data_IF_477761394834
#
_entry.id   IF_477761394834
#
_cell.length_a   1.000
_cell.length_b   1.000
_cell.length_c   1.000
_cell.angle_alpha   90.00
_cell.angle_beta   90.00
_cell.angle_gamma   90.00
#
_symmetry.space_group_name_H-M   'P 1'
#
loop_
_entity.id
_entity.type
_entity.pdbx_description
1 polymer ?
#
# COMPACT_ATOMS: atom_id res chain seq x y z
N UNK A 1 -54.65 45.56 -11.14
CA UNK A 1 -54.43 43.88 -11.09
C UNK A 1 -53.98 43.35 -9.54
N UNK A 2 -54.36 43.41 -8.39
CA UNK A 2 -53.89 42.85 -7.39
C UNK A 2 -53.66 41.06 -7.21
N UNK A 3 -52.40 40.61 -6.76
CA UNK A 3 -52.14 39.31 -6.64
C UNK A 3 -52.95 38.61 -5.94
N UNK A 4 -53.53 37.98 -5.35
CA UNK A 4 -53.72 37.27 -4.39
C UNK A 4 -52.64 36.42 -3.97
N UNK A 5 -51.99 36.37 -3.21
CA UNK A 5 -51.17 35.39 -2.79
C UNK A 5 -51.69 34.44 -1.50
N UNK A 6 -51.94 32.76 -2.17
CA UNK A 6 -52.53 32.52 -0.94
C UNK A 6 -51.80 31.84 0.09
N UNK A 7 -52.14 31.75 1.26
CA UNK A 7 -51.26 31.23 2.28
C UNK A 7 -50.07 29.81 1.96
N UNK A 8 -49.09 29.83 2.57
CA UNK A 8 -47.99 29.14 2.25
C UNK A 8 -48.16 27.53 2.65
N UNK A 9 -49.51 27.54 3.89
CA UNK A 9 -49.54 26.07 4.38
C UNK A 9 -50.50 25.28 2.78
N UNK A 10 -51.19 26.15 2.26
CA UNK A 10 -52.41 25.70 1.33
C UNK A 10 -51.09 25.30 0.10
N UNK A 11 -50.05 26.00 -0.22
CA UNK A 11 -49.12 25.05 -1.86
C UNK A 11 -48.70 24.27 -0.94
N UNK A 12 -48.54 23.84 0.18
CA UNK A 12 -47.45 22.67 1.06
C UNK A 12 -48.54 21.86 0.51
N UNK A 13 -49.69 21.87 1.05
CA UNK A 13 -50.57 20.39 0.54
C UNK A 13 -50.67 20.25 -0.94
N UNK A 14 -50.72 21.20 -2.06
CA UNK A 14 -50.75 21.07 -3.16
C UNK A 14 -49.63 20.20 -3.59
N UNK A 15 -48.55 20.13 -3.02
CA UNK A 15 -47.25 19.53 -3.73
C UNK A 15 -46.99 18.57 -2.66
N UNK A 16 -48.20 17.76 -2.18
CA UNK A 16 -48.07 16.59 -1.46
C UNK A 16 -48.39 15.53 -2.07
N UNK A 17 -47.28 14.95 -2.83
CA UNK A 17 -47.86 13.49 -4.30
C UNK A 17 -48.15 12.54 -2.91
N UNK A 18 -48.75 11.22 -3.27
CA UNK A 18 -48.94 10.41 -2.67
C UNK A 18 -47.85 9.38 -2.56
N UNK A 19 -46.89 9.61 -1.67
CA UNK A 19 -45.55 8.89 -1.30
C UNK A 19 -46.30 7.19 -0.94
N UNK A 20 -46.38 6.22 -2.01
CA UNK A 20 -46.43 5.20 -2.13
C UNK A 20 -45.52 4.36 -2.92
N UNK A 21 -44.36 4.75 -2.31
CA UNK A 21 -43.56 3.52 -2.75
C UNK A 21 -43.41 2.32 -1.53
N UNK A 22 -44.26 1.20 -2.40
CA UNK A 22 -43.76 -0.10 -1.79
C UNK A 22 -42.21 -0.48 -1.99
N UNK A 23 -41.64 -0.42 -0.99
CA UNK A 23 -40.16 -1.06 -1.71
C UNK A 23 -40.13 -2.18 -2.45
N UNK A 24 -39.17 -2.55 -3.16
CA UNK A 24 -39.18 -3.99 -4.12
C UNK A 24 -38.97 -4.50 -2.94
N UNK A 25 -39.42 -5.91 -3.62
CA UNK A 25 -39.28 -7.06 -2.69
C UNK A 25 -37.68 -7.32 -2.49
N UNK A 26 -37.37 -7.08 -3.27
CA UNK A 26 -35.97 -7.74 -2.94
C UNK A 26 -35.21 -6.79 -2.01
N UNK A 27 -35.74 -5.38 -1.55
CA UNK A 27 -35.01 -4.62 -0.82
C UNK A 27 -35.80 -4.75 0.88
N UNK A 28 -37.02 -5.33 0.72
CA UNK A 28 -37.92 -5.59 1.45
C UNK A 28 -37.16 -7.25 2.26
N UNK A 29 -37.23 -8.04 1.52
CA UNK A 29 -36.53 -9.02 2.03
C UNK A 29 -34.84 -8.64 2.25
N UNK A 30 -34.46 -8.26 1.56
CA UNK A 30 -32.72 -7.95 2.25
C UNK A 30 -32.90 -7.01 3.79
N UNK A 31 -33.71 -6.13 3.91
CA UNK A 31 -34.06 -5.48 5.48
C UNK A 31 -34.33 -6.67 6.05
N UNK A 32 -35.40 -7.57 5.84
CA UNK A 32 -36.17 -8.64 6.81
C UNK A 32 -35.20 -9.28 7.12
N UNK A 33 -34.31 -9.84 6.04
CA UNK A 33 -33.12 -10.49 6.73
C UNK A 33 -32.23 -9.77 7.54
N UNK A 34 -31.76 -8.63 7.13
CA UNK A 34 -31.28 -7.96 8.26
C UNK A 34 -31.33 -7.73 9.45
N UNK A 35 -33.03 -7.27 9.59
CA UNK A 35 -33.67 -7.64 10.93
C UNK A 35 -33.77 -9.07 11.74
N UNK A 36 -33.46 -10.02 11.36
CA UNK A 36 -33.55 -11.21 11.73
C UNK A 36 -32.07 -11.21 11.75
N UNK A 37 -31.30 -11.17 11.22
CA UNK A 37 -29.65 -11.45 11.76
C UNK A 37 -29.35 -10.36 13.22
N UNK A 38 -29.96 -8.69 12.91
CA UNK A 38 -29.99 -8.09 14.45
C UNK A 38 -30.83 -8.66 15.50
N UNK A 39 -31.99 -8.98 15.17
CA UNK A 39 -32.67 -9.69 16.62
C UNK A 39 -32.23 -10.71 16.50
N UNK A 40 -31.38 -11.89 15.95
CA UNK A 40 -30.61 -13.40 16.27
C UNK A 40 -29.26 -12.62 17.08
N UNK A 41 -28.47 -11.77 16.33
CA UNK A 41 -27.50 -10.75 17.12
C UNK A 41 -27.49 -10.37 18.70
N UNK A 42 -28.69 -9.91 18.82
CA UNK A 42 -29.38 -9.53 19.84
C UNK A 42 -29.60 -10.26 21.15
N UNK A 43 -28.43 -10.47 22.36
CA UNK A 43 -28.99 -11.68 23.11
C UNK A 43 -30.23 -11.34 23.83
N UNK A 44 -31.48 -11.79 23.48
CA UNK A 44 -32.63 -12.30 24.54
C UNK A 44 -32.84 -12.14 25.39
N UNK A 45 -33.01 -11.29 26.29
CA UNK A 45 -33.30 -11.81 27.99
C UNK A 45 -34.13 -12.16 28.55
N UNK A 46 -33.63 -13.65 28.44
CA UNK A 46 -34.07 -14.61 29.23
C UNK A 46 -32.83 -15.42 30.63
N UNK A 47 -33.06 -15.44 32.29
CA UNK A 47 -32.61 -15.69 33.18
C UNK A 47 -31.40 -16.46 33.01
N UNK A 48 -30.27 -16.63 34.03
CA UNK A 48 -29.46 -17.57 35.35
C UNK A 48 -28.79 -18.64 34.80
N UNK A 49 -27.76 -18.25 34.81
CA UNK A 49 -26.90 -19.52 35.89
C UNK A 49 -25.79 -20.08 35.26
N UNK A 50 -24.58 -20.47 35.92
CA UNK A 50 -23.65 -21.32 35.95
C UNK A 50 -22.34 -21.44 35.16
N UNK A 51 -21.30 -20.82 35.39
CA UNK A 51 -20.07 -21.44 35.37
C UNK A 51 -19.05 -21.32 34.27
N UNK A 52 -18.85 -20.28 34.62
CA UNK A 52 -16.61 -20.08 34.33
C UNK A 52 -16.27 -21.45 34.42
N UNK A 53 -15.48 -22.01 33.35
CA UNK A 53 -14.57 -22.19 33.13
C UNK A 53 -13.38 -23.13 32.01
N UNK A 54 -13.78 -22.51 31.03
CA UNK A 54 -13.44 -22.36 29.79
C UNK A 54 -12.38 -21.15 29.11
N UNK A 55 -12.80 -19.86 29.94
CA UNK A 55 -12.12 -18.18 30.12
C UNK A 55 -10.89 -18.48 30.55
N UNK A 56 -10.02 -19.31 30.99
CA UNK A 56 -8.86 -20.11 31.52
C UNK A 56 -8.00 -20.46 31.02
N UNK A 57 -7.93 -21.00 29.83
CA UNK A 57 -7.63 -21.56 28.92
C UNK A 57 -7.05 -21.13 28.10
N UNK A 58 -7.15 -19.55 27.44
CA UNK A 58 -6.49 -18.84 26.59
C UNK A 58 -5.97 -17.77 26.57
N UNK A 59 -5.46 -17.73 28.23
CA UNK A 59 -4.69 -16.48 29.05
C UNK A 59 -3.63 -17.09 29.42
N UNK A 60 -2.73 -18.22 29.15
CA UNK A 60 -1.05 -18.71 29.25
C UNK A 60 -0.69 -19.26 27.43
N UNK A 61 0.17 -18.31 27.63
CA UNK A 61 1.91 -18.64 26.74
C UNK A 61 2.11 -17.22 26.01
N UNK A 62 2.88 -16.30 27.15
CA UNK A 62 4.34 -16.21 27.47
C UNK A 62 5.21 -15.81 26.12
N UNK A 63 5.99 -14.95 26.33
CA UNK A 63 6.21 -13.65 26.69
C UNK A 63 6.73 -12.74 25.81
N UNK A 64 6.89 -11.23 26.85
CA UNK A 64 7.47 -10.12 25.93
C UNK A 64 6.52 -9.18 25.02
N UNK A 65 6.28 -8.31 25.25
CA UNK A 65 6.91 -6.91 26.48
C UNK A 65 5.97 -6.12 27.05
N UNK A 66 6.18 -5.94 28.79
CA UNK A 66 4.94 -4.88 28.73
C UNK A 66 5.88 -4.15 28.97
N UNK A 67 5.69 -2.41 28.24
CA UNK A 67 6.31 -1.51 28.47
C UNK A 67 5.48 -0.51 28.58
N UNK A 68 4.61 0.38 29.21
CA UNK A 68 3.94 1.85 28.70
C UNK A 68 2.64 1.69 28.00
N UNK A 69 1.32 1.61 28.38
CA UNK A 69 0.35 2.08 27.91
C UNK A 69 -0.06 2.30 26.47
N UNK A 70 0.03 0.96 25.94
CA UNK A 70 -0.45 0.74 24.39
C UNK A 70 -2.33 0.16 24.96
N UNK A 71 -3.14 1.37 24.82
CA UNK A 71 -4.74 0.71 24.90
C UNK A 71 -4.85 0.58 22.90
N UNK A 72 -4.74 -0.65 23.33
CA UNK A 72 -4.91 -1.20 21.83
C UNK A 72 -6.41 -1.58 21.69
N UNK A 73 -7.34 -0.33 21.27
CA UNK A 73 -8.66 -0.16 21.01
C UNK A 73 -9.19 -1.15 19.85
N UNK A 74 -9.56 -2.07 19.51
CA UNK A 74 -10.02 -2.85 18.35
C UNK A 74 -11.71 -2.40 18.55
N UNK A 75 -11.48 -1.03 18.34
CA UNK A 75 -13.19 -0.79 18.27
C UNK A 75 -13.44 -0.73 16.50
N UNK A 76 -13.94 -1.73 16.05
CA UNK A 76 -15.08 -2.00 14.72
C UNK A 76 -15.46 -0.31 14.38
N UNK A 77 -15.17 0.74 14.62
CA UNK A 77 -15.49 2.43 14.35
C UNK A 77 -14.48 2.66 13.42
N UNK A 78 -14.73 3.35 12.12
CA UNK A 78 -14.10 3.35 11.23
C UNK A 78 -13.44 4.95 11.89
N UNK A 79 -12.30 5.49 11.19
CA UNK A 79 -11.50 6.70 11.96
C UNK A 79 -12.56 7.98 11.13
N UNK A 80 -12.76 8.92 11.71
CA UNK A 80 -13.73 10.30 11.79
C UNK A 80 -13.08 10.77 10.88
N UNK A 81 -11.65 10.68 10.11
CA UNK A 81 -10.82 11.06 9.54
C UNK A 81 -11.32 10.76 7.87
N UNK A 82 -11.61 9.31 8.26
CA UNK A 82 -12.05 8.85 6.63
C UNK A 82 -13.45 8.65 6.73
N UNK A 83 -14.24 8.68 7.52
CA UNK A 83 -15.60 8.91 7.60
C UNK A 83 -15.81 9.96 6.94
N UNK A 84 -15.06 11.49 7.33
CA UNK A 84 -15.33 12.70 6.65
C UNK A 84 -15.00 12.91 5.40
N UNK A 85 -13.90 11.73 5.02
CA UNK A 85 -13.15 11.64 3.40
C UNK A 85 -14.43 10.95 2.76
N UNK A 86 -14.87 9.50 3.06
CA UNK A 86 -16.63 8.44 2.66
C UNK A 86 -17.52 9.84 2.53
N UNK A 87 -17.90 10.54 3.51
CA UNK A 87 -18.85 11.72 3.41
C UNK A 87 -18.83 12.93 2.35
N UNK A 88 -17.82 12.78 2.04
CA UNK A 88 -17.42 14.36 1.26
C UNK A 88 -17.53 13.39 -0.78
N UNK A 89 -17.28 12.19 -0.64
CA UNK A 89 -16.86 11.45 -2.25
C UNK A 89 -18.21 10.28 -1.93
N UNK A 90 -19.68 10.65 -2.32
CA UNK A 90 -20.70 9.32 -2.33
C UNK A 90 -20.06 8.12 -3.34
N UNK A 91 -19.82 6.83 -2.86
CA UNK A 91 -19.54 6.18 -3.38
C UNK A 91 -17.75 5.64 -3.41
N UNK A 92 -17.13 6.49 -2.63
CA UNK A 92 -15.72 6.10 -2.26
C UNK A 92 -15.76 5.03 -1.51
N UNK A 93 -15.01 4.17 -1.46
CA UNK A 93 -14.77 3.28 -0.37
C UNK A 93 -13.24 2.69 -0.07
N UNK A 94 -12.59 3.79 -0.57
CA UNK A 94 -10.73 3.53 -0.33
C UNK A 94 -10.13 4.96 -0.78
N UNK A 95 -8.89 4.92 0.30
CA UNK A 95 -8.69 6.50 0.22
C UNK A 95 -7.21 6.13 -1.53
N UNK A 96 -7.14 4.82 -1.33
CA UNK A 96 -6.43 4.40 -2.79
C UNK A 96 -6.71 5.23 -3.76
N UNK A 97 -8.08 5.38 -4.24
CA UNK A 97 -8.23 6.02 -5.13
C UNK A 97 -8.04 7.33 -5.56
N UNK A 98 -7.89 8.01 -4.19
CA UNK A 98 -7.59 9.38 -4.68
C UNK A 98 -6.13 9.44 -5.01
N UNK A 99 -5.26 9.12 -4.76
CA UNK A 99 -3.74 9.17 -5.20
C UNK A 99 -3.32 8.59 -6.90
N UNK A 100 -2.47 9.31 -7.32
CA UNK A 100 -2.46 8.69 -8.73
C UNK A 100 -1.86 7.45 -9.08
N UNK A 101 -1.58 6.72 -8.09
CA UNK A 101 -0.92 5.30 -8.25
C UNK A 101 -1.77 4.22 -8.55
N UNK A 102 -1.73 4.29 -10.11
CA UNK A 102 -2.71 3.10 -10.60
C UNK A 102 -3.16 1.87 -9.97
N UNK A 103 -2.13 1.10 -9.56
CA UNK A 103 -2.27 -0.13 -8.57
C UNK A 103 -3.17 0.19 -7.12
N UNK A 104 -2.61 0.88 -6.87
CA UNK A 104 -3.65 1.22 -5.40
C UNK A 104 -5.03 1.66 -5.95
N UNK A 105 -5.27 2.60 -7.36
CA UNK A 105 -6.41 2.64 -7.87
C UNK A 105 -7.36 1.60 -7.76
N UNK A 106 -6.61 0.13 -8.72
CA UNK A 106 -7.03 -0.94 -8.78
C UNK A 106 -7.40 -1.96 -8.19
N UNK A 107 -6.45 -1.90 -6.93
CA UNK A 107 -6.45 -2.62 -5.53
C UNK A 107 -8.00 -2.27 -4.71
N UNK A 108 -8.28 -0.97 -5.12
CA UNK A 108 -9.48 -0.33 -4.24
C UNK A 108 -11.04 -0.96 -4.86
N UNK A 109 -10.70 -0.78 -6.30
CA UNK A 109 -11.76 -1.17 -7.22
C UNK A 109 -11.95 -2.77 -7.62
N UNK A 110 -11.00 -3.96 -7.44
CA UNK A 110 -10.84 -4.72 -7.46
C UNK A 110 -11.42 -5.61 -5.65
N UNK A 111 -11.26 -5.01 -4.62
CA UNK A 111 -11.46 -5.72 -3.87
C UNK A 111 -10.59 -6.07 -2.79
N UNK A 112 -9.17 -5.47 -3.43
CA UNK A 112 -7.67 -5.82 -3.57
C UNK A 112 -7.05 -5.70 -2.23
N UNK A 113 -8.18 -4.80 -1.48
CA UNK A 113 -7.67 -4.05 -0.19
C UNK A 113 -8.15 -4.96 1.26
N UNK A 114 -7.34 -5.12 1.98
CA UNK A 114 -7.80 -5.37 3.42
C UNK A 114 -8.17 -4.07 4.48
N UNK A 115 -9.11 -4.24 5.41
CA UNK A 115 -9.64 -4.01 6.14
C UNK A 115 -8.79 -3.67 7.16
N UNK A 116 -8.33 -3.09 7.89
CA UNK A 116 -7.32 -3.02 9.21
C UNK A 116 -7.87 -2.74 10.77
N UNK A 117 -8.65 -1.09 10.14
CA UNK A 117 -9.09 -0.46 11.14
C UNK A 117 -8.69 -0.16 12.51
N UNK A 118 -7.09 -0.27 12.73
CA UNK A 118 -6.71 -0.13 13.78
C UNK A 118 -6.22 1.50 14.27
N UNK A 119 -6.49 1.75 15.35
CA UNK A 119 -6.44 2.95 16.35
C UNK A 119 -5.82 3.05 17.56
N UNK A 120 -4.73 4.07 17.32
CA UNK A 120 -3.36 3.98 18.98
C UNK A 120 -3.86 5.64 19.22
N UNK A 121 -3.95 6.02 20.67
CA UNK A 121 -4.09 7.74 20.96
C UNK A 121 -3.33 7.77 21.54
N UNK A 122 -2.45 8.84 21.81
CA UNK A 122 -1.62 9.27 22.94
C UNK A 122 -1.79 10.79 23.19
N UNK A 123 -1.66 11.39 24.19
CA UNK A 123 -1.41 12.85 24.51
C UNK A 123 -2.57 13.73 23.79
N UNK A 124 -3.98 13.01 23.35
CA UNK A 124 -4.76 13.54 22.36
C UNK A 124 -4.95 13.93 21.37
N UNK A 125 -3.47 12.63 20.35
CA UNK A 125 -3.16 12.63 19.16
C UNK A 125 -3.65 11.06 18.62
N UNK A 126 -4.60 10.64 17.64
CA UNK A 126 -4.76 9.73 17.35
C UNK A 126 -4.13 9.16 15.81
N UNK A 127 -3.42 8.06 16.07
CA UNK A 127 -2.93 7.52 14.57
C UNK A 127 -4.05 6.08 14.28
N UNK A 128 -4.07 6.47 12.87
CA UNK A 128 -4.93 5.22 12.46
C UNK A 128 -4.79 4.23 11.14
N UNK A 129 -4.85 3.06 11.00
CA UNK A 129 -4.20 2.63 9.85
C UNK A 129 -5.86 1.87 9.75
N UNK A 130 -6.59 2.21 7.97
CA UNK A 130 -7.89 1.92 7.97
C UNK A 130 -7.70 0.74 7.07
N UNK A 131 -6.82 1.00 6.03
CA UNK A 131 -6.72 -0.20 5.03
C UNK A 131 -5.08 -0.53 4.21
N UNK A 132 -5.66 -1.37 3.81
CA UNK A 132 -3.53 -1.68 3.59
C UNK A 132 -3.91 -2.90 1.91
N UNK A 133 -3.08 -2.73 1.38
CA UNK A 133 -3.06 -4.11 0.26
C UNK A 133 -1.36 -4.44 0.24
N UNK A 134 -1.38 -5.59 0.15
CA UNK A 134 0.04 -6.10 -0.47
C UNK A 134 -0.16 -7.79 -1.11
N UNK A 135 0.92 -7.67 -2.17
CA UNK A 135 0.44 -8.31 -3.09
C UNK A 135 1.88 -9.53 -3.29
N UNK A 136 2.82 -9.53 -2.19
CA UNK A 136 3.55 -10.45 -2.18
C UNK A 136 5.59 -8.96 -2.53
N UNK A 137 4.58 -8.19 -3.19
CA UNK A 137 5.89 -7.42 -4.11
C UNK A 137 6.24 -6.55 -3.30
N UNK A 138 5.24 -5.57 -3.25
CA UNK A 138 4.86 -4.05 -2.04
C UNK A 138 3.57 -4.24 -1.15
N UNK A 139 4.02 -3.13 0.16
CA UNK A 139 2.75 -3.20 1.11
C UNK A 139 2.79 -1.48 0.53
N UNK A 140 0.74 -1.24 0.80
CA UNK A 140 0.99 -0.32 0.98
C UNK A 140 -0.07 -0.13 1.72
N UNK A 141 -0.27 1.09 2.72
CA UNK A 141 -1.20 1.34 4.12
C UNK A 141 -1.75 2.47 3.77
N UNK A 142 -2.90 3.28 4.11
CA UNK A 142 -3.13 4.26 4.33
C UNK A 142 -2.92 4.69 6.08
N UNK A 143 -1.99 5.22 6.36
CA UNK A 143 -2.25 5.86 7.99
C UNK A 143 -2.86 7.46 7.99
N UNK A 144 -3.29 7.93 8.74
CA UNK A 144 -4.41 9.29 9.22
C UNK A 144 -3.80 9.42 10.78
N UNK A 145 -3.92 10.75 10.66
CA UNK A 145 -3.58 11.65 12.29
C UNK A 145 -4.59 12.66 12.18
N UNK A 146 -5.55 11.71 13.42
CA UNK A 146 -6.14 12.96 13.97
C UNK A 146 -5.94 14.04 15.43
N UNK A 147 -5.69 14.87 15.57
CA UNK A 147 -5.42 15.67 16.55
C UNK A 147 -6.66 17.30 16.69
N UNK A 148 -6.53 17.33 17.83
CA UNK A 148 -7.88 18.20 18.33
C UNK A 148 -7.49 19.62 18.05
N UNK A 149 -5.85 19.99 17.57
CA UNK A 149 -5.26 21.27 16.68
C UNK A 149 -4.96 21.17 15.40
N UNK A 150 -5.60 20.64 15.11
CA UNK A 150 -5.18 20.19 13.14
C UNK A 150 -5.94 20.84 12.31
N UNK A 151 -5.95 22.50 12.69
CA UNK A 151 -6.76 23.15 11.63
C UNK A 151 -6.52 23.39 10.49
N UNK A 152 -4.85 23.28 10.12
CA UNK A 152 -4.26 24.21 8.94
C UNK A 152 -3.32 23.22 8.29
N UNK A 153 -2.41 22.69 8.32
CA UNK A 153 -1.53 21.67 8.08
C UNK A 153 -1.94 20.78 7.60
N UNK A 154 -2.09 19.58 5.90
CA UNK A 154 -2.00 18.03 6.07
C UNK A 154 -1.30 17.71 6.88
N UNK A 155 -1.75 16.34 7.28
CA UNK A 155 -0.68 15.37 7.98
C UNK A 155 0.23 14.93 7.41
N UNK A 156 0.55 15.04 5.90
CA UNK A 156 1.91 14.83 5.40
C UNK A 156 2.73 15.93 4.92
N UNK A 157 2.17 17.65 5.53
CA UNK A 157 3.20 18.38 5.64
C UNK A 157 3.58 18.49 7.09
N UNK A 158 2.90 18.05 8.09
CA UNK A 158 3.38 18.27 9.74
C UNK A 158 4.53 17.09 9.47
N UNK A 159 4.24 15.94 8.99
CA UNK A 159 5.44 14.56 8.80
C UNK A 159 6.46 15.26 8.27
N UNK A 160 6.60 16.13 7.13
CA UNK A 160 7.53 16.75 6.15
C UNK A 160 8.10 17.30 7.49
N UNK A 161 7.61 18.50 8.09
CA UNK A 161 7.93 19.29 9.19
C UNK A 161 8.82 18.54 10.24
N UNK A 162 8.12 17.68 11.14
CA UNK A 162 8.57 16.74 11.83
C UNK A 162 10.24 16.19 11.65
N UNK A 163 10.04 15.44 10.43
CA UNK A 163 11.34 14.59 9.76
C UNK A 163 12.23 15.50 9.89
N UNK A 164 12.31 16.57 9.73
CA UNK A 164 13.14 17.52 9.13
C UNK A 164 13.77 18.05 10.76
N UNK A 165 13.34 17.42 11.77
CA UNK A 165 13.67 18.42 13.05
C UNK A 165 14.50 16.78 14.31
N UNK A 166 13.89 15.49 13.36
CA UNK A 166 13.97 14.41 14.20
C UNK A 166 15.17 14.04 13.82
N UNK A 167 15.52 13.61 15.13
CA UNK A 167 17.11 12.81 15.41
C UNK A 167 17.46 11.52 14.55
N UNK A 168 16.10 10.44 14.76
CA UNK A 168 15.46 9.40 14.05
C UNK A 168 16.38 9.37 12.29
N UNK A 169 16.70 8.37 12.04
CA UNK A 169 17.04 8.21 10.45
C UNK A 169 15.53 7.43 9.99
N UNK A 170 15.17 6.43 11.03
CA UNK A 170 13.25 6.21 10.18
C UNK A 170 12.32 6.61 11.73
N UNK A 171 11.23 7.24 10.90
CA UNK A 171 10.01 7.57 11.30
C UNK A 171 8.83 6.44 11.56
N UNK A 172 9.21 5.30 10.52
CA UNK A 172 8.62 4.18 10.53
C UNK A 172 8.99 3.34 10.79
N UNK A 173 9.24 1.88 11.76
CA UNK A 173 9.85 0.98 11.65
C UNK A 173 8.68 -0.29 11.62
N UNK A 174 9.30 -1.76 10.18
CA UNK A 174 8.10 -2.62 10.65
C UNK A 174 9.35 -3.94 11.22
N UNK A 175 8.15 -4.93 11.33
CA UNK A 175 9.09 -6.35 12.35
C UNK A 175 8.36 -7.07 11.77
N UNK A 176 9.15 -8.22 11.74
CA UNK A 176 8.51 -9.70 11.42
C UNK A 176 8.66 -10.62 12.82
N UNK A 177 7.81 -10.59 14.09
CA UNK A 177 8.79 -11.03 14.99
C UNK A 177 9.66 -10.02 15.94
N UNK A 178 10.49 -10.06 16.15
CA UNK A 178 11.75 -8.96 16.98
C UNK A 178 13.10 -8.83 15.71
N UNK A 179 12.73 -9.50 13.97
CA UNK A 179 13.54 -9.03 13.35
C UNK A 179 13.05 -7.72 12.55
N UNK A 180 13.50 -6.35 12.14
CA UNK A 180 13.47 -5.61 11.55
C UNK A 180 13.93 -5.59 10.10
N UNK A 181 12.45 -5.46 9.46
CA UNK A 181 12.50 -5.93 8.04
C UNK A 181 12.25 -4.36 7.14
N UNK A 182 12.43 -3.48 7.59
CA UNK A 182 12.46 -2.24 6.66
C UNK A 182 12.82 -1.93 5.18
N UNK A 183 12.58 -1.70 4.30
CA UNK A 183 13.18 -1.24 2.88
C UNK A 183 13.47 0.33 3.02
N UNK A 184 13.46 0.41 1.32
CA UNK A 184 13.38 2.06 1.37
C UNK A 184 11.72 2.35 1.27
N UNK A 185 10.98 3.57 1.92
CA UNK A 185 10.00 3.87 1.96
C UNK A 185 9.72 5.14 0.90
N UNK A 186 7.72 4.91 0.27
CA UNK A 186 7.91 6.06 -0.26
C UNK A 186 6.69 6.61 1.08
N UNK A 187 6.45 8.02 0.48
CA UNK A 187 5.71 8.77 1.76
C UNK A 187 4.54 9.50 0.37
N UNK A 188 3.08 9.16 0.49
CA UNK A 188 2.45 10.55 -0.72
C UNK A 188 1.05 11.02 0.14
N UNK A 189 0.92 12.04 -0.05
CA UNK A 189 -0.17 12.67 0.75
C UNK A 189 -1.46 11.47 0.21
N UNK A 190 -2.75 11.49 0.96
CA UNK A 190 -3.89 11.19 0.52
C UNK A 190 -4.59 11.39 -0.57
N UNK A 191 -4.02 12.93 -0.85
CA UNK A 191 -5.03 13.92 -1.62
C UNK A 191 -5.70 14.64 -1.38
N UNK A 192 -6.57 15.84 -1.91
CA UNK A 192 -7.08 16.96 -1.33
C UNK A 192 -8.14 16.71 -0.62
N UNK A 193 -9.16 15.43 -0.96
CA UNK A 193 -9.81 14.68 -0.16
C UNK A 193 -9.87 14.17 0.81
N UNK A 194 -8.44 13.46 1.56
CA UNK A 194 -7.96 12.93 2.96
C UNK A 194 -6.69 13.61 3.18
N UNK A 195 -6.58 14.91 3.50
CA UNK A 195 -5.61 15.64 4.07
C UNK A 195 -4.71 15.15 4.95
N UNK A 196 -5.82 14.55 5.96
CA UNK A 196 -5.02 14.04 7.21
C UNK A 196 -4.46 12.92 7.01
N UNK A 197 -4.77 11.88 6.02
CA UNK A 197 -3.89 10.68 5.36
C UNK A 197 -2.74 11.12 4.39
N UNK A 198 -1.78 10.05 4.84
CA UNK A 198 -0.63 9.53 3.75
C UNK A 198 -0.44 8.11 3.66
N UNK A 199 -0.54 7.89 2.51
CA UNK A 199 -0.29 6.65 2.01
C UNK A 199 1.05 6.25 2.62
N UNK A 200 1.57 4.98 2.91
CA UNK A 200 2.65 4.73 3.40
C UNK A 200 3.38 3.23 2.41
N UNK A 201 4.37 3.26 1.75
CA UNK A 201 4.62 2.42 0.84
C UNK A 201 5.86 1.57 0.91
N UNK A 202 6.23 0.25 1.57
CA UNK A 202 7.34 0.26 1.60
C UNK A 202 7.75 -1.61 1.82
N UNK A 203 8.69 -2.22 1.92
CA UNK A 203 8.24 -4.23 1.72
C UNK A 203 8.88 -3.70 0.56
N UNK A 204 9.33 -3.16 -0.20
CA UNK A 204 10.22 -2.81 -1.73
C UNK A 204 11.43 -3.28 -2.03
N UNK A 205 11.75 -4.47 -1.57
CA UNK A 205 13.23 -4.91 -1.65
C UNK A 205 13.49 -6.32 -2.66
N UNK A 206 14.87 -6.48 -3.51
CA UNK A 206 14.67 -8.00 -4.00
C UNK A 206 15.42 -8.63 -2.93
N UNK A 207 16.08 -8.44 -2.39
CA UNK A 207 16.60 -9.37 -0.84
C UNK A 207 15.50 -9.77 -0.12
N UNK A 208 14.60 -9.28 0.03
CA UNK A 208 12.90 -9.39 0.95
C UNK A 208 12.50 -10.69 0.76
N UNK A 209 12.68 -11.78 1.83
CA UNK A 209 11.66 -12.59 1.52
C UNK A 209 11.20 -12.65 2.79
N UNK A 210 9.47 -12.56 2.75
CA UNK A 210 8.64 -12.49 3.90
C UNK A 210 7.80 -13.89 3.19
N UNK A 211 7.57 -14.43 4.37
CA UNK A 211 6.77 -15.73 4.11
C UNK A 211 5.28 -15.06 3.78
N UNK A 212 4.67 -15.93 3.77
CA UNK A 212 2.98 -16.35 2.60
C UNK A 212 2.12 -15.56 3.61
N UNK A 213 2.28 -15.77 5.16
CA UNK A 213 1.50 -15.03 5.90
C UNK A 213 2.24 -14.91 7.35
N UNK A 214 1.79 -13.85 8.09
CA UNK A 214 2.95 -13.55 9.22
C UNK A 214 2.13 -12.19 9.32
N UNK A 215 2.80 -12.16 11.14
CA UNK A 215 1.96 -11.16 11.77
C UNK A 215 2.71 -9.85 11.87
N UNK A 216 2.62 -9.18 11.21
CA UNK A 216 2.90 -7.26 10.85
C UNK A 216 3.35 -6.31 12.55
N UNK A 217 4.86 -6.65 12.69
CA UNK A 217 4.37 -4.94 13.87
C UNK A 217 4.67 -3.50 12.83
N UNK A 218 4.35 -2.59 13.25
CA UNK A 218 4.33 -1.49 12.37
C UNK A 218 4.37 -0.42 13.56
N UNK A 219 5.49 0.39 13.68
CA UNK A 219 6.37 1.19 14.85
C UNK A 219 6.17 2.46 14.44
N UNK A 220 5.29 3.63 14.45
CA UNK A 220 5.33 5.21 14.39
C UNK A 220 5.93 5.98 15.40
N UNK A 221 7.24 6.87 14.84
CA UNK A 221 7.58 7.77 15.97
C UNK A 221 7.00 8.99 15.57
N UNK A 222 6.19 9.92 16.33
CA UNK A 222 5.97 11.39 16.06
C UNK A 222 6.93 12.06 16.58
N UNK A 223 7.28 13.00 16.20
CA UNK A 223 8.36 14.12 16.90
C UNK A 223 7.73 14.71 17.83
N UNK A 224 6.82 15.20 18.02
CA UNK A 224 5.61 15.79 18.92
C UNK A 224 5.03 15.15 19.72
N UNK A 225 5.35 13.92 20.11
CA UNK A 225 4.49 12.97 20.91
C UNK A 225 5.91 11.83 21.09
N UNK A 226 5.92 11.83 22.70
CA UNK A 226 6.94 10.83 23.35
C UNK A 226 6.82 9.71 23.32
N UNK A 227 5.48 8.59 23.21
CA UNK A 227 5.64 7.61 22.95
C UNK A 227 5.06 6.96 21.55
N UNK A 228 5.40 5.69 21.34
CA UNK A 228 5.48 5.09 20.38
C UNK A 228 4.26 4.55 19.81
N UNK A 229 3.28 4.45 18.65
CA UNK A 229 2.16 3.99 18.15
C UNK A 229 2.85 2.53 17.58
N UNK A 230 2.16 1.58 18.03
CA UNK A 230 2.52 0.23 17.60
C UNK A 230 1.11 -0.15 17.07
N UNK A 231 1.41 -0.53 15.69
CA UNK A 231 -0.06 -1.37 14.75
C UNK A 231 0.76 -2.77 14.89
N UNK A 232 -0.55 -3.67 15.39
CA UNK A 232 -0.08 -5.61 14.91
C UNK A 232 -1.31 -6.18 13.71
N UNK A 233 -0.68 -6.09 12.53
CA UNK A 233 -1.88 -6.58 11.74
C UNK A 233 -1.49 -8.03 10.74
N UNK A 234 -2.36 -8.80 10.37
CA UNK A 234 -1.85 -9.96 9.55
C UNK A 234 -1.60 -9.66 8.54
N UNK A 235 -0.48 -10.32 8.24
CA UNK A 235 -0.44 -10.16 6.51
C UNK A 235 -0.73 -11.46 6.27
N UNK A 236 -1.03 -11.33 4.83
CA UNK A 236 -1.41 -12.36 3.99
C UNK A 236 -0.58 -12.29 2.64
N UNK A 237 -0.02 -13.18 1.38
CA UNK A 237 0.32 -12.85 0.43
C UNK A 237 -1.09 -13.19 -0.54
N UNK A 238 -1.14 -12.49 -1.35
CA UNK A 238 -2.58 -12.62 -2.34
C UNK A 238 -1.47 -12.84 -3.88
N UNK A 239 -0.90 -14.47 -2.98
CA UNK A 239 0.14 -15.39 -4.52
C UNK A 239 -0.94 -15.94 -5.39
N UNK A 240 -2.06 -15.94 -5.53
CA UNK A 240 -2.90 -16.54 -6.70
C UNK A 240 -2.93 -16.15 -7.85
N UNK A 241 -2.84 -14.98 -8.27
CA UNK A 241 -2.90 -14.01 -9.62
C UNK A 241 -1.26 -13.66 -9.80
N UNK A 242 -0.75 -13.80 -9.01
CA UNK A 242 0.82 -13.75 -9.44
C UNK A 242 1.10 -14.54 -10.59
N UNK A 243 2.19 -14.05 -12.22
CA UNK A 243 2.21 -14.55 -12.82
C UNK A 243 3.98 -14.23 -12.27
N UNK A 244 4.56 -15.08 -12.44
CA UNK A 244 6.19 -14.79 -12.45
C UNK A 244 6.72 -15.59 -13.42
N UNK A 245 7.50 -14.67 -14.37
CA UNK A 245 8.86 -15.29 -15.07
C UNK A 245 9.94 -15.07 -14.65
N UNK A 246 10.59 -16.04 -15.04
CA UNK A 246 12.36 -16.28 -15.27
C UNK A 246 12.76 -16.67 -16.68
N UNK A 247 14.05 -16.38 -16.85
CA UNK A 247 14.66 -16.75 -18.13
C UNK A 247 16.11 -17.24 -17.52
N UNK A 248 16.78 -18.21 -18.12
CA UNK A 248 18.44 -18.57 -17.98
C UNK A 248 18.78 -17.89 -19.07
N UNK A 249 18.64 -16.72 -19.70
CA UNK A 249 19.38 -15.93 -21.15
C UNK A 249 20.28 -14.62 -20.34
N UNK A 250 21.36 -14.86 -20.70
CA UNK A 250 22.06 -13.53 -20.09
C UNK A 250 22.62 -13.05 -21.32
N UNK A 251 22.73 -11.26 -21.35
CA UNK A 251 23.02 -10.69 -22.24
C UNK A 251 24.43 -9.72 -21.90
N UNK A 252 25.44 -9.47 -22.83
CA UNK A 252 26.67 -8.92 -22.29
C UNK A 252 26.74 -7.93 -23.98
N UNK A 253 26.83 -6.59 -23.10
CA UNK A 253 27.11 -5.76 -23.75
C UNK A 253 28.33 -4.80 -22.90
N UNK A 254 29.51 -3.99 -23.53
CA UNK A 254 30.63 -3.10 -22.93
C UNK A 254 30.55 -3.56 -21.34
N UNK A 255 30.88 -4.64 -21.27
CA UNK A 255 31.07 -5.72 -19.69
C UNK A 255 30.04 -5.73 -18.65
N UNK A 256 28.95 -4.82 -18.97
CA UNK A 256 27.93 -4.89 -18.55
C UNK A 256 27.29 -6.66 -19.20
N UNK A 257 26.98 -7.80 -17.67
CA UNK A 257 26.73 -9.13 -18.07
C UNK A 257 25.47 -8.76 -16.97
N UNK A 258 24.18 -9.19 -18.09
CA UNK A 258 22.74 -8.74 -17.55
C UNK A 258 21.94 -9.86 -17.80
N UNK A 259 21.48 -10.26 -16.38
CA UNK A 259 20.16 -11.38 -16.26
C UNK A 259 19.23 -10.84 -15.70
N UNK A 260 17.89 -11.28 -16.32
CA UNK A 260 16.49 -11.00 -15.65
C UNK A 260 15.89 -12.15 -14.82
N UNK A 261 16.76 -12.08 -13.66
CA UNK A 261 16.53 -12.66 -12.27
C UNK A 261 14.99 -13.26 -12.04
N UNK A 262 13.76 -12.34 -12.12
CA UNK A 262 12.61 -12.54 -12.03
C UNK A 262 11.92 -11.15 -12.61
N UNK A 263 10.48 -11.64 -13.50
CA UNK A 263 9.66 -10.50 -13.39
C UNK A 263 8.07 -10.93 -12.85
N UNK A 264 7.75 -10.21 -11.40
CA UNK A 264 6.44 -11.08 -10.74
C UNK A 264 5.34 -9.94 -11.54
N UNK A 265 4.31 -10.46 -11.74
CA UNK A 265 3.20 -9.44 -12.84
C UNK A 265 1.95 -10.01 -12.08
N UNK A 266 1.24 -8.92 -11.20
CA UNK A 266 0.28 -8.85 -10.11
C UNK A 266 -0.87 -8.30 -10.60
N UNK A 267 -1.99 -8.17 -10.38
CA UNK A 267 -2.97 -7.48 -10.82
C UNK A 267 -2.81 -6.19 -10.21
N UNK A 268 -2.04 -5.67 -9.71
CA UNK A 268 -1.63 -4.46 -8.41
C UNK A 268 -0.32 -3.89 -8.67
N UNK A 269 0.88 -4.83 -9.19
CA UNK A 269 2.16 -4.06 -9.35
C UNK A 269 2.74 -5.22 -10.14
N UNK A 270 3.42 -4.55 -11.20
CA UNK A 270 4.43 -5.44 -12.10
C UNK A 270 6.04 -4.77 -11.53
N UNK A 271 6.76 -5.95 -10.89
CA UNK A 271 7.86 -5.83 -10.37
C UNK A 271 9.07 -6.78 -11.73
N UNK A 272 10.24 -6.08 -11.53
CA UNK A 272 11.35 -6.70 -12.68
C UNK A 272 12.48 -6.82 -11.15
N UNK A 273 13.24 -7.39 -11.52
CA UNK A 273 14.57 -7.58 -11.02
C UNK A 273 15.77 -8.04 -11.56
N UNK A 274 16.74 -7.09 -12.04
CA UNK A 274 17.62 -7.26 -12.60
C UNK A 274 18.95 -7.66 -12.18
N UNK A 275 20.20 -8.82 -12.75
CA UNK A 275 21.12 -9.20 -12.54
C UNK A 275 22.05 -8.10 -12.93
N UNK A 276 22.90 -8.02 -12.43
CA UNK A 276 24.06 -7.30 -13.37
C UNK A 276 25.81 -7.97 -12.60
N UNK A 277 26.57 -8.80 -13.62
CA UNK A 277 27.82 -9.82 -12.78
C UNK A 277 28.84 -9.39 -13.84
N UNK A 278 30.09 -9.65 -13.42
CA UNK A 278 31.20 -9.51 -14.00
C UNK A 278 31.54 -10.50 -14.91
N UNK A 279 32.64 -10.39 -15.64
CA UNK A 279 32.01 -11.17 -17.16
C UNK A 279 32.81 -12.32 -16.65
N UNK A 280 33.24 -13.00 -15.47
CA UNK A 280 33.99 -14.35 -15.20
C UNK A 280 32.47 -14.58 -14.21
N UNK A 281 31.70 -13.74 -14.07
CA UNK A 281 30.42 -14.18 -12.93
C UNK A 281 31.63 -14.04 -11.16
N UNK A 282 32.58 -14.33 -11.35
CA UNK A 282 33.97 -14.33 -10.34
C UNK A 282 34.47 -13.01 -9.45
N UNK A 283 34.41 -12.16 -10.27
CA UNK A 283 34.76 -10.92 -9.98
C UNK A 283 34.10 -10.02 -9.06
N UNK A 284 34.94 -9.43 -8.05
CA UNK A 284 34.53 -8.32 -6.78
C UNK A 284 33.70 -7.26 -8.18
N UNK A 285 32.72 -6.44 -7.66
CA UNK A 285 32.00 -5.61 -7.86
C UNK A 285 33.09 -4.57 -8.39
N UNK A 286 34.20 -4.17 -7.18
CA UNK A 286 34.87 -2.97 -7.56
C UNK A 286 35.52 -3.07 -9.09
N UNK A 287 35.85 -4.28 -9.42
CA UNK A 287 36.39 -4.61 -10.75
C UNK A 287 35.10 -4.87 -11.86
N UNK A 288 34.07 -5.26 -11.54
CA UNK A 288 33.34 -4.87 -12.65
C UNK A 288 32.91 -3.67 -12.71
N UNK A 289 33.12 -2.37 -11.61
CA UNK A 289 32.89 -1.55 -12.14
C UNK A 289 33.82 -0.64 -12.71
N UNK A 290 34.88 -0.83 -12.63
CA UNK A 290 35.81 -0.32 -13.44
C UNK A 290 36.05 -1.00 -15.21
N UNK A 291 35.80 -2.12 -15.42
CA UNK A 291 35.63 -2.69 -16.87
C UNK A 291 34.80 -1.97 -17.25
N UNK A 292 33.24 -1.32 -16.42
CA UNK A 292 32.16 -0.88 -17.70
C UNK A 292 32.40 0.71 -17.72
N UNK A 293 32.15 1.14 -19.27
CA UNK A 293 32.25 2.40 -19.65
C UNK A 293 31.51 3.59 -18.70
N UNK A 294 32.10 4.26 -18.71
CA UNK A 294 31.75 5.93 -18.07
C UNK A 294 30.51 6.29 -18.65
N UNK A 295 30.13 5.83 -19.89
CA UNK A 295 28.92 6.18 -20.53
C UNK A 295 28.09 5.98 -19.85
N UNK A 296 28.05 4.38 -18.79
CA UNK A 296 26.62 4.18 -18.59
C UNK A 296 26.88 4.00 -16.79
N UNK A 297 27.82 5.05 -16.34
CA UNK A 297 27.84 5.64 -14.75
C UNK A 297 27.26 6.80 -14.70
N UNK A 298 26.86 7.46 -13.44
CA UNK A 298 26.29 8.97 -12.78
C UNK A 298 26.85 9.00 -11.73
N UNK A 299 27.68 9.88 -11.23
CA UNK A 299 28.52 10.10 -10.66
C UNK A 299 29.71 8.98 -10.10
N UNK A 300 30.21 8.36 -10.91
CA UNK A 300 31.26 6.91 -10.80
C UNK A 300 30.64 5.73 -10.54
N UNK A 301 28.99 5.66 -9.85
CA UNK A 301 28.12 4.53 -10.08
C UNK A 301 27.28 4.13 -11.44
N UNK A 302 27.15 2.89 -12.10
CA UNK A 302 26.32 2.45 -12.84
C UNK A 302 25.06 2.62 -12.20
N UNK A 303 24.42 3.22 -13.45
CA UNK A 303 22.86 4.04 -13.13
C UNK A 303 22.00 3.04 -14.41
N UNK A 304 21.58 2.12 -14.22
CA UNK A 304 20.92 1.08 -15.26
C UNK A 304 19.45 1.73 -15.17
N UNK A 305 18.42 1.97 -15.83
CA UNK A 305 17.33 2.29 -16.02
C UNK A 305 16.55 1.10 -16.50
N UNK A 306 15.15 0.84 -16.28
CA UNK A 306 14.88 -0.05 -17.50
C UNK A 306 13.07 0.40 -17.67
N UNK A 307 12.83 -0.03 -18.60
CA UNK A 307 11.44 0.25 -19.68
C UNK A 307 10.51 -0.62 -19.73
N UNK A 308 9.19 -1.35 -19.38
CA UNK A 308 9.10 -2.54 -19.44
C UNK A 308 8.12 -2.01 -20.65
N UNK A 309 7.82 -2.59 -22.25
CA UNK A 309 6.80 -2.51 -22.99
C UNK A 309 6.01 -4.26 -22.77
N UNK A 310 4.60 -3.77 -23.30
CA UNK A 310 3.84 -5.14 -23.82
C UNK A 310 4.23 -5.12 -25.25
N UNK A 311 3.00 -6.49 -25.81
CA UNK A 311 3.52 -6.71 -27.52
C UNK A 311 2.75 -5.69 -28.26
N UNK A 312 2.25 -4.67 -27.90
CA UNK A 312 2.20 -3.37 -28.19
C UNK A 312 3.01 -2.21 -28.81
N UNK A 313 3.89 -2.48 -28.14
CA UNK A 313 4.61 -1.65 -27.40
C UNK A 313 4.04 -0.30 -26.27
N UNK A 314 3.62 -0.40 -25.20
CA UNK A 314 2.84 0.09 -24.37
C UNK A 314 3.62 -0.01 -23.21
N UNK A 315 4.29 0.96 -23.00
CA UNK A 315 5.15 1.34 -21.70
C UNK A 315 4.61 1.59 -20.58
N UNK A 316 5.00 0.77 -18.99
CA UNK A 316 4.51 0.29 -18.16
C UNK A 316 5.10 2.05 -17.14
N UNK A 317 4.28 2.39 -16.47
CA UNK A 317 5.09 3.04 -15.94
C UNK A 317 5.70 2.96 -14.53
N UNK A 318 7.25 3.77 -14.44
CA UNK A 318 7.85 2.91 -12.83
C UNK A 318 6.92 3.95 -11.84
N UNK A 319 6.92 2.95 -10.78
CA UNK A 319 6.32 3.51 -9.51
C UNK A 319 7.61 4.17 -8.55
N UNK A 320 8.61 3.00 -8.46
CA UNK A 320 9.62 2.92 -7.55
C UNK A 320 11.10 2.16 -7.88
N UNK A 321 12.10 2.20 -7.90
CA UNK A 321 13.10 1.88 -8.06
C UNK A 321 14.36 1.79 -7.16
N UNK A 322 15.50 0.67 -6.94
CA UNK A 322 16.11 0.41 -6.08
C UNK A 322 17.59 -0.41 -6.81
N UNK A 323 18.70 -0.07 -6.52
CA UNK A 323 19.57 -1.02 -6.70
C UNK A 323 20.28 -1.17 -5.32
N UNK A 324 20.94 -2.32 -5.29
CA UNK A 324 21.98 -2.86 -4.18
C UNK A 324 23.17 -3.59 -5.28
N UNK A 325 24.27 -3.26 -4.39
CA UNK A 325 25.53 -4.03 -4.87
C UNK A 325 26.45 -4.21 -3.73
N UNK A 326 26.73 -5.62 -3.76
CA UNK A 326 27.48 -6.58 -2.62
C UNK A 326 27.92 -7.69 -3.23
N UNK A 327 29.27 -7.75 -2.88
CA UNK A 327 29.67 -9.12 -3.31
C UNK A 327 30.82 -9.44 -4.95
N UNK A 328 29.50 -9.75 -5.84
CA UNK A 328 30.24 -10.52 -7.25
C UNK A 328 29.41 -9.59 -8.18
N UNK A 329 28.73 -8.62 -7.95
CA UNK A 329 27.52 -7.83 -8.76
C UNK A 329 26.55 -6.82 -7.94
N UNK A 330 25.34 -6.49 -9.02
CA UNK A 330 24.56 -5.56 -8.51
C UNK A 330 23.18 -6.26 -8.71
N UNK A 331 22.31 -6.08 -8.14
CA UNK A 331 20.88 -6.10 -8.44
C UNK A 331 20.18 -5.05 -8.28
N UNK A 332 19.06 -4.91 -9.38
CA UNK A 332 18.28 -3.24 -9.68
C UNK A 332 17.00 -4.38 -9.61
N UNK A 333 15.90 -3.35 -9.03
CA UNK A 333 14.66 -4.05 -8.39
C UNK A 333 13.65 -2.36 -8.50
N UNK A 334 13.32 -2.57 -9.64
CA UNK A 334 12.09 -1.94 -9.83
C UNK A 334 10.61 -2.28 -10.44
N UNK A 335 9.78 -1.42 -9.43
CA UNK A 335 8.34 -1.64 -9.43
C UNK A 335 7.71 -0.34 -10.44
N UNK A 336 6.32 -0.91 -11.07
CA UNK A 336 6.11 -0.44 -12.11
C UNK A 336 4.04 -0.62 -12.12
N UNK A 337 3.85 -0.14 -12.40
CA UNK A 337 1.99 0.06 -12.42
C UNK A 337 1.86 -1.59 -13.32
N UNK A 338 0.40 -1.73 -12.98
CA UNK A 338 0.21 -3.08 -13.22
C UNK A 338 -0.41 -3.00 -14.96
N UNK A 339 -0.26 -3.98 -15.63
CA UNK A 339 -0.71 -4.38 -17.11
C UNK A 339 -2.58 -4.26 -16.98
N UNK A 340 -2.62 -2.84 -17.87
CA UNK A 340 -3.95 -3.36 -17.92
C UNK A 340 -4.76 -4.43 -18.27
N UNK A 341 -3.99 -5.56 -19.00
CA UNK A 341 -4.22 -6.68 -19.64
C UNK A 341 -3.33 -7.48 -19.44
N UNK A 342 -3.35 -8.41 -19.32
CA UNK A 342 -2.13 -9.34 -19.40
C UNK A 342 -1.63 -9.57 -20.28
N UNK A 343 -0.40 -9.32 -20.43
CA UNK A 343 0.17 -9.20 -21.97
C UNK A 343 0.67 -11.11 -21.83
N UNK A 344 1.24 -10.84 -23.65
CA UNK A 344 1.44 -12.11 -24.24
C UNK A 344 3.01 -12.07 -24.09
N UNK A 345 3.46 -11.05 -24.54
CA UNK A 345 5.04 -10.35 -24.62
C UNK A 345 5.03 -9.38 -23.40
N UNK A 346 6.31 -9.72 -22.79
CA UNK A 346 7.15 -8.72 -22.33
C UNK A 346 8.45 -8.31 -22.90
N UNK A 347 8.51 -6.97 -23.30
CA UNK A 347 9.95 -6.50 -23.49
C UNK A 347 10.62 -5.43 -22.81
N UNK A 348 11.85 -5.47 -22.01
CA UNK A 348 12.53 -5.17 -21.06
C UNK A 348 13.62 -4.67 -21.76
N UNK A 349 14.05 -2.85 -21.76
CA UNK A 349 14.67 -1.91 -22.68
C UNK A 349 16.13 -1.71 -21.63
N UNK A 350 16.29 -1.43 -21.63
CA UNK A 350 17.78 -0.94 -19.97
C UNK A 350 18.20 0.69 -20.80
N UNK A 351 18.38 1.13 -20.71
CA UNK A 351 18.62 2.34 -20.57
C UNK A 351 19.46 3.38 -19.53
N UNK A 352 20.14 4.19 -19.72
CA UNK A 352 20.96 4.98 -19.15
C UNK A 352 20.37 6.44 -18.98
N UNK A 353 19.99 7.19 -18.40
CA UNK A 353 19.49 8.39 -18.24
C UNK A 353 20.46 9.46 -17.97
N UNK A 354 20.23 10.31 -19.10
CA UNK A 354 21.32 11.86 -19.16
C UNK A 354 20.67 12.94 -19.36
N UNK A 355 20.11 13.65 -17.94
CA UNK A 355 19.13 14.61 -18.33
C UNK A 355 18.20 14.06 -18.66
N UNK A 356 17.10 14.67 -19.38
CA UNK A 356 15.36 14.22 -19.77
C UNK A 356 15.78 12.90 -20.60
N UNK A 357 16.76 12.65 -21.51
CA UNK A 357 17.39 12.07 -22.74
C UNK A 357 17.05 10.09 -22.10
N UNK A 358 16.61 9.27 -22.63
CA UNK A 358 17.00 8.05 -22.17
C UNK A 358 17.89 7.08 -23.33
N UNK A 359 19.20 6.75 -22.85
CA UNK A 359 19.74 6.16 -24.15
C UNK A 359 19.77 4.58 -23.62
N UNK A 360 19.10 4.40 -24.53
CA UNK A 360 18.81 2.76 -24.95
C UNK A 360 19.92 1.94 -25.05
N UNK A 361 20.00 0.94 -24.39
CA UNK A 361 20.98 -0.20 -25.03
C UNK A 361 20.37 -1.69 -25.29
N UNK A 362 20.02 -1.45 -26.78
CA UNK A 362 19.16 -2.85 -27.32
C UNK A 362 19.74 -3.75 -27.25
N UNK A 363 21.37 -4.09 -27.67
CA UNK A 363 22.16 -5.41 -26.60
C UNK A 363 21.92 -5.78 -25.99
N UNK A 364 21.16 -5.40 -25.07
CA UNK A 364 20.44 -5.82 -23.96
C UNK A 364 19.29 -5.92 -22.96
N UNK A 365 18.52 -5.48 -24.62
CA UNK A 365 16.79 -5.51 -24.53
C UNK A 365 16.51 -7.31 -24.46
N UNK A 366 15.70 -7.79 -23.51
CA UNK A 366 15.02 -9.24 -23.10
C UNK A 366 13.76 -8.95 -23.55
N UNK A 367 13.52 -10.27 -24.17
CA UNK A 367 12.02 -10.68 -24.62
C UNK A 367 11.33 -11.97 -23.85
N UNK A 368 10.72 -11.43 -22.88
CA UNK A 368 9.80 -12.99 -22.58
C UNK A 368 8.69 -13.07 -22.35
N UNK A 369 8.19 -14.05 -22.94
CA UNK A 369 6.66 -14.79 -23.37
C UNK A 369 6.31 -14.62 -22.30
N UNK A 370 5.31 -14.42 -21.91
CA UNK A 370 3.97 -14.78 -20.90
C UNK A 370 2.95 -15.71 -21.34
N UNK A 371 3.33 -17.07 -20.89
CA UNK A 371 2.50 -18.06 -20.58
C UNK A 371 1.35 -18.00 -19.88
#
# INVERSE_FOLDING_TARGET
MKDIQLPIDQRLEQLREPYISELPESVRNRMDRTYQIIDEMLPGRKRRSRKNRWLRRVLISTAGVASLGIVMIFSGLASPAIAQTLKQIPFMNSVFKLVGDLGLQTAGEKGMVTSVNQRVSHKGVTLSISEMMYDGSRLSLVLSREDSKAEKDSFFQLWNKQRMLSKRANNIDFYMGDKQINTGMGLQPGGEHAPQSIIVTALDSADLELPDSFEMKMVVYLADVDENYEFLFPIKKDTERTIILKTSETKSHDSINMSIDRVEITPITTRLLVGVHGASGEEDYRKMLDAIPDSYKVDGFLNLEFDIEDEQGNEQNAIAGNGSGEGKGMVFSTSYEPFKVKPSLIVIKPFVRKGPDKNYIPQLEFKLPVR
#
